data_IF_347544900372
#
_entry.id   IF_347544900372
#
_cell.length_a   1.000
_cell.length_b   1.000
_cell.length_c   1.000
_cell.angle_alpha   90.00
_cell.angle_beta   90.00
_cell.angle_gamma   90.00
#
_symmetry.space_group_name_H-M   'P 1'
#
loop_
_entity.id
_entity.type
_entity.pdbx_description
1 polymer ?
#
# COMPACT_ATOMS: atom_id res chain seq x y z
N UNK A 1 -11.53 2.23 -14.85
CA UNK A 1 -11.18 2.56 -13.21
C UNK A 1 -10.07 2.20 -13.04
N UNK A 2 -9.47 3.09 -12.32
CA UNK A 2 -8.14 3.42 -12.31
C UNK A 2 -7.94 2.33 -10.72
N UNK A 3 -6.81 1.83 -10.40
CA UNK A 3 -6.45 0.85 -9.92
C UNK A 3 -6.95 1.37 -8.50
N UNK A 4 -6.37 2.82 -8.21
CA UNK A 4 -6.64 2.99 -6.76
C UNK A 4 -8.19 3.16 -6.57
N UNK A 5 -8.69 3.80 -7.80
CA UNK A 5 -10.86 3.74 -7.25
C UNK A 5 -11.26 2.39 -6.99
N UNK A 6 -10.73 1.42 -7.89
CA UNK A 6 -10.78 0.06 -7.12
C UNK A 6 -10.65 -0.22 -5.84
N UNK A 7 -9.65 -0.02 -5.31
CA UNK A 7 -8.82 0.03 -3.85
C UNK A 7 -9.71 0.90 -2.88
N UNK A 8 -9.95 2.14 -3.40
CA UNK A 8 -11.01 2.82 -2.24
C UNK A 8 -12.29 1.93 -2.79
N UNK A 9 -13.03 1.64 -3.39
CA UNK A 9 -14.37 1.35 -3.15
C UNK A 9 -14.14 0.20 -2.37
N UNK A 10 -12.97 -0.74 -2.23
CA UNK A 10 -13.15 -2.19 -1.85
C UNK A 10 -13.14 -1.52 0.21
N UNK A 11 -12.48 -0.22 0.01
CA UNK A 11 -11.89 0.00 1.37
C UNK A 11 -13.23 0.55 2.32
N UNK A 12 -13.78 1.33 1.50
CA UNK A 12 -14.97 2.10 1.95
C UNK A 12 -16.76 1.31 2.32
N UNK A 13 -16.05 0.06 1.34
CA UNK A 13 -17.12 -1.07 1.72
C UNK A 13 -16.56 -2.28 3.09
N UNK A 14 -15.33 -2.04 2.92
CA UNK A 14 -15.04 -2.89 4.34
C UNK A 14 -15.05 -1.96 5.76
N UNK A 15 -15.39 -0.49 5.45
CA UNK A 15 -15.44 0.48 6.35
C UNK A 15 -16.13 1.61 6.67
N UNK A 16 -17.31 1.84 6.35
CA UNK A 16 -18.23 2.73 6.34
C UNK A 16 -18.38 3.64 7.02
N UNK A 17 -17.67 3.96 8.41
CA UNK A 17 -17.39 4.06 9.43
C UNK A 17 -16.30 5.31 9.35
N UNK A 18 -15.67 5.32 8.04
CA UNK A 18 -14.18 6.44 8.92
C UNK A 18 -14.44 7.60 9.11
N UNK A 19 -13.61 8.27 10.08
CA UNK A 19 -13.32 9.57 10.85
C UNK A 19 -12.57 10.37 9.65
N UNK A 20 -12.57 11.54 10.03
CA UNK A 20 -12.10 12.36 8.52
C UNK A 20 -10.06 12.23 8.63
N UNK A 21 -9.47 11.97 9.48
CA UNK A 21 -8.16 11.10 9.43
C UNK A 21 -8.15 10.26 8.70
N UNK A 22 -9.15 9.08 8.92
CA UNK A 22 -8.85 7.94 7.98
C UNK A 22 -9.37 8.53 6.60
N UNK A 23 -10.35 9.01 6.35
CA UNK A 23 -10.40 9.24 4.58
C UNK A 23 -9.46 10.19 4.22
N UNK A 24 -8.70 11.41 4.93
CA UNK A 24 -7.29 11.45 4.60
C UNK A 24 -6.34 10.81 3.91
N UNK A 25 -5.45 9.88 4.65
CA UNK A 25 -5.21 8.24 4.77
C UNK A 25 -5.29 7.23 3.57
N UNK A 26 -7.04 7.51 3.48
CA UNK A 26 -7.51 6.61 2.36
C UNK A 26 -6.90 7.65 0.91
N UNK A 27 -7.61 8.34 1.23
CA UNK A 27 -7.18 9.21 0.00
C UNK A 27 -5.61 9.37 -0.24
N UNK A 28 -5.12 9.47 0.51
CA UNK A 28 -3.37 9.17 0.14
C UNK A 28 -2.89 8.12 -0.20
N UNK A 29 -3.55 6.66 0.10
CA UNK A 29 -3.34 5.27 -0.46
C UNK A 29 -3.53 5.20 -1.34
N UNK A 30 -4.80 6.02 -2.22
CA UNK A 30 -5.22 6.12 -3.30
C UNK A 30 -4.41 6.70 -4.35
N UNK A 31 -3.86 7.67 -3.92
CA UNK A 31 -2.40 8.46 -4.73
C UNK A 31 -1.17 7.84 -5.03
N UNK A 32 -0.70 6.63 -3.93
CA UNK A 32 0.17 5.82 -3.53
C UNK A 32 0.15 4.55 -5.06
N UNK A 33 -1.05 4.24 -4.95
CA UNK A 33 -1.94 2.76 -5.47
C UNK A 33 -1.25 3.53 -6.70
N UNK A 34 -2.10 4.42 -7.48
CA UNK A 34 -1.51 5.06 -8.73
C UNK A 34 -0.09 5.02 -8.97
N UNK A 35 0.09 5.59 -8.25
CA UNK A 35 2.11 6.09 -8.11
C UNK A 35 3.04 4.87 -8.65
N UNK A 36 2.24 3.94 -8.06
CA UNK A 36 3.05 2.83 -8.12
C UNK A 36 2.66 1.81 -9.37
N UNK A 37 1.73 2.51 -10.10
CA UNK A 37 1.37 2.34 -11.64
C UNK A 37 2.24 2.98 -12.86
N UNK A 38 2.57 4.24 -12.26
CA UNK A 38 3.43 5.05 -12.73
C UNK A 38 4.56 4.77 -13.21
N UNK A 39 5.35 4.21 -11.90
CA UNK A 39 6.34 3.63 -11.75
C UNK A 39 6.56 2.22 -12.07
N UNK A 40 5.52 1.28 -12.12
CA UNK A 40 5.59 0.28 -12.65
C UNK A 40 5.26 0.49 -14.53
N UNK A 41 4.64 1.28 -14.95
CA UNK A 41 4.99 1.95 -16.45
C UNK A 41 6.42 2.23 -16.76
N UNK A 42 6.70 2.95 -15.87
CA UNK A 42 8.51 3.16 -16.24
C UNK A 42 9.34 2.32 -16.09
N UNK A 43 9.25 1.32 -15.85
CA UNK A 43 10.19 0.21 -15.15
C UNK A 43 9.88 -0.91 -16.40
N UNK A 44 8.84 -0.72 -16.68
CA UNK A 44 8.39 -2.04 -18.16
C UNK A 44 8.76 -1.32 -19.20
N UNK A 45 8.68 -0.31 -19.34
CA UNK A 45 9.29 0.99 -20.75
C UNK A 45 7.98 1.07 -21.39
N UNK A 46 7.03 1.34 -20.93
CA UNK A 46 5.74 1.05 -21.42
C UNK A 46 5.03 2.97 -20.82
N UNK A 47 6.09 3.11 -20.68
CA UNK A 47 5.57 5.10 -20.24
C UNK A 47 6.46 5.49 -21.03
N UNK A 48 5.18 6.73 -22.08
CA UNK A 48 5.87 7.55 -23.26
C UNK A 48 7.06 9.05 -22.59
N UNK A 49 6.32 9.04 -21.00
CA UNK A 49 6.77 10.63 -20.70
C UNK A 49 7.36 10.88 -19.00
N UNK A 50 8.77 10.11 -18.92
CA UNK A 50 9.42 10.88 -17.88
C UNK A 50 10.66 10.75 -17.85
N UNK A 51 11.21 11.90 -19.18
CA UNK A 51 12.74 11.88 -18.94
C UNK A 51 13.41 13.51 -18.91
N UNK A 52 14.09 13.72 -17.84
CA UNK A 52 14.56 14.85 -17.79
C UNK A 52 16.02 14.79 -18.56
N UNK A 53 16.40 15.90 -19.28
CA UNK A 53 17.05 16.50 -19.78
C UNK A 53 18.51 16.73 -18.67
N UNK A 54 19.69 16.16 -18.51
CA UNK A 54 20.57 16.90 -17.60
C UNK A 54 21.67 17.15 -18.82
N UNK A 55 21.99 18.01 -18.59
CA UNK A 55 23.50 18.97 -19.17
C UNK A 55 24.71 18.31 -18.38
N UNK A 56 25.36 17.71 -19.07
CA UNK A 56 26.84 17.63 -18.58
C UNK A 56 27.74 18.46 -18.95
N UNK A 57 27.62 18.84 -17.89
CA UNK A 57 28.64 20.35 -17.61
C UNK A 57 30.16 19.81 -18.46
N UNK A 58 30.70 18.48 -18.46
CA UNK A 58 31.95 18.37 -18.92
C UNK A 58 31.86 17.89 -20.46
N UNK A 59 30.74 17.67 -21.31
CA UNK A 59 30.80 17.22 -22.70
C UNK A 59 29.56 18.24 -22.96
N UNK A 60 29.60 18.17 -24.62
CA UNK A 60 28.36 18.85 -25.32
C UNK A 60 27.57 17.87 -25.62
N UNK A 61 27.32 16.56 -24.90
CA UNK A 61 26.36 15.52 -24.91
C UNK A 61 25.27 15.65 -23.94
N UNK A 62 24.02 16.18 -24.05
CA UNK A 62 22.64 15.56 -23.47
C UNK A 62 22.74 14.12 -22.89
N UNK A 63 22.33 13.69 -21.44
CA UNK A 63 22.12 12.40 -21.13
C UNK A 63 20.71 12.44 -20.48
N UNK A 64 19.94 11.32 -21.21
CA UNK A 64 18.84 11.46 -20.53
C UNK A 64 18.98 9.95 -19.39
N UNK A 65 18.63 10.14 -18.21
CA UNK A 65 19.17 9.10 -17.36
C UNK A 65 17.83 9.20 -16.46
N UNK A 66 17.25 8.28 -16.65
CA UNK A 66 15.99 7.52 -15.52
C UNK A 66 16.86 6.80 -14.03
N UNK A 67 17.41 7.56 -13.41
CA UNK A 67 17.94 7.00 -12.70
C UNK A 67 16.53 6.67 -11.14
N UNK A 68 17.12 5.50 -10.20
CA UNK A 68 16.23 5.26 -9.04
C UNK A 68 14.38 4.87 -9.18
N UNK A 69 14.30 4.77 -10.73
CA UNK A 69 13.06 4.90 -10.67
C UNK A 69 12.04 3.61 -9.87
N UNK A 70 12.82 1.85 -9.72
CA UNK A 70 13.24 1.15 -9.02
C UNK A 70 13.21 1.33 -7.48
N UNK A 71 14.31 2.39 -6.96
CA UNK A 71 13.94 2.78 -5.60
C UNK A 71 13.11 3.26 -5.15
N UNK A 72 12.46 4.48 -5.83
CA UNK A 72 11.84 5.18 -5.67
C UNK A 72 9.53 4.17 -5.75
N UNK A 73 9.57 3.32 -6.85
CA UNK A 73 9.05 2.65 -6.58
C UNK A 73 8.61 1.66 -4.96
N UNK A 74 9.98 1.44 -4.27
CA UNK A 74 10.05 0.20 -3.20
C UNK A 74 9.75 1.03 -2.21
N UNK A 75 10.16 2.40 -2.12
CA UNK A 75 10.18 3.90 -0.92
C UNK A 75 8.22 3.68 -0.93
N UNK A 76 8.21 3.90 -2.30
CA UNK A 76 6.51 4.19 -2.16
C UNK A 76 5.97 2.71 -1.83
N UNK A 77 6.17 1.90 -1.88
CA UNK A 77 5.69 0.38 -1.75
C UNK A 77 5.79 0.57 0.50
N UNK A 78 7.03 0.71 1.10
CA UNK A 78 6.98 0.83 2.06
C UNK A 78 5.92 1.98 2.67
N UNK A 79 5.74 2.90 2.18
CA UNK A 79 5.17 3.79 2.52
C UNK A 79 3.25 3.80 2.54
N UNK A 80 2.82 2.90 1.42
CA UNK A 80 1.33 2.51 1.05
C UNK A 80 1.78 1.18 1.87
N UNK A 81 2.72 0.69 3.07
CA UNK A 81 2.23 -0.66 3.85
C UNK A 81 2.11 0.11 5.11
N UNK A 82 2.45 1.54 5.31
CA UNK A 82 2.35 2.36 6.61
C UNK A 82 1.17 2.92 6.77
N UNK A 83 0.73 3.38 5.42
CA UNK A 83 -0.80 4.06 5.72
C UNK A 83 -2.08 3.31 5.76
N UNK A 84 -2.02 2.14 4.85
CA UNK A 84 -2.60 0.84 5.54
C UNK A 84 -2.90 0.42 6.26
N UNK A 85 -1.70 0.03 7.29
CA UNK A 85 -1.65 -0.23 7.97
C UNK A 85 -2.07 0.39 9.45
N UNK A 86 -2.27 1.95 9.03
CA UNK A 86 -2.60 2.97 9.72
C UNK A 86 -4.86 3.26 9.17
N UNK A 87 -4.90 2.91 8.45
CA UNK A 87 -6.31 2.33 8.02
C UNK A 87 -7.00 1.66 8.82
N UNK A 88 -6.57 0.89 9.29
CA UNK A 88 -7.00 -0.59 9.94
C UNK A 88 -8.01 -1.05 9.65
N UNK A 89 -7.98 -1.39 8.14
CA UNK A 89 -9.07 -2.01 7.84
C UNK A 89 -9.43 -3.45 8.09
N UNK A 90 -10.83 -3.65 8.08
CA UNK A 90 -10.91 -4.96 8.98
C UNK A 90 -11.10 -6.37 7.94
N UNK A 91 -9.76 -6.97 8.24
CA UNK A 91 -9.89 -7.96 7.26
C UNK A 91 -10.90 -8.87 7.64
N UNK A 92 -11.61 -9.21 6.56
CA UNK A 92 -12.90 -10.26 6.46
C UNK A 92 -12.26 -11.77 6.91
N UNK A 93 -12.87 -11.93 8.21
CA UNK A 93 -12.55 -13.24 8.97
C UNK A 93 -11.75 -14.49 9.39
N UNK A 94 -10.59 -13.78 10.05
CA UNK A 94 -9.91 -14.50 10.83
C UNK A 94 -11.02 -15.16 11.59
N UNK A 95 -11.58 -16.57 11.78
CA UNK A 95 -12.25 -16.99 12.72
C UNK A 95 -11.71 -16.42 13.90
N UNK A 96 -11.85 -15.67 14.95
CA UNK A 96 -12.04 -15.65 16.45
C UNK A 96 -11.59 -17.27 16.95
N UNK A 97 -10.54 -18.07 16.59
CA UNK A 97 -10.09 -18.88 17.28
C UNK A 97 -10.31 -18.89 19.18
N UNK A 98 -10.96 -19.05 19.63
CA UNK A 98 -11.52 -18.74 21.15
C UNK A 98 -9.77 -19.15 21.37
N UNK A 99 -9.94 -17.76 22.69
CA UNK A 99 -8.50 -17.86 23.43
C UNK A 99 -7.91 -19.24 23.59
N UNK A 100 -6.57 -19.56 23.63
CA UNK A 100 -6.06 -20.65 24.05
C UNK A 100 -6.18 -20.63 25.86
N UNK A 101 -6.10 -19.46 25.91
CA UNK A 101 -6.66 -19.68 27.31
C UNK A 101 -7.91 -19.85 28.10
N UNK A 102 -9.01 -20.39 27.25
CA UNK A 102 -10.23 -20.33 27.39
C UNK A 102 -10.38 -21.95 27.33
N UNK A 103 -9.11 -22.54 26.17
CA UNK A 103 -9.36 -23.98 26.00
C UNK A 103 -8.60 -24.49 27.19
N UNK A 104 -7.53 -23.91 27.43
CA UNK A 104 -7.10 -24.50 28.94
C UNK A 104 -7.77 -24.76 30.06
N UNK A 105 -8.30 -23.87 30.16
CA UNK A 105 -9.63 -23.30 31.67
C UNK A 105 -10.33 -24.65 31.35
N UNK A 106 -11.02 -24.73 30.23
CA UNK A 106 -12.34 -25.86 30.46
C UNK A 106 -11.37 -27.13 30.23
N UNK A 107 -9.79 -27.53 29.36
CA UNK A 107 -9.16 -28.75 30.10
C UNK A 107 -8.76 -28.93 31.13
N UNK A 108 -8.82 -27.97 31.97
CA UNK A 108 -8.57 -27.56 33.21
C UNK A 108 -9.75 -28.39 34.27
N UNK A 109 -10.91 -27.93 34.03
CA UNK A 109 -11.78 -28.30 34.67
C UNK A 109 -12.14 -29.33 34.57
N UNK A 110 -12.11 -30.08 33.37
CA UNK A 110 -12.33 -31.53 32.94
C UNK A 110 -11.51 -32.60 33.47
N UNK A 111 -10.34 -32.28 34.25
CA UNK A 111 -9.37 -32.78 34.84
C UNK A 111 -9.57 -33.33 36.56
N UNK A 112 -10.10 -32.19 37.09
CA UNK A 112 -10.67 -32.35 38.28
C UNK A 112 -12.10 -32.64 38.99
N UNK A 113 -12.96 -32.97 37.69
CA UNK A 113 -14.21 -33.61 37.81
C UNK A 113 -13.79 -35.47 37.97
#
# INVERSE_FOLDING_TARGET
>A
MSRGESFRAEVEKAKPGMGPGERVLLDEAVRLVDRLDRFDALISGEADVWCRLVHNVRTKDYEIKIDSAVAEARQTVAELRQVVKALNIPVGGAEEKGSVLDELARRRAERTA
#
